data_IF_296094537730
#
_entry.id   IF_296094537730
#
_cell.length_a   1.000
_cell.length_b   1.000
_cell.length_c   1.000
_cell.angle_alpha   90.00
_cell.angle_beta   90.00
_cell.angle_gamma   90.00
#
_symmetry.space_group_name_H-M   'P 1'
#
loop_
_entity.id
_entity.type
_entity.pdbx_description
1 polymer ?
#
# COMPACT_ATOMS: atom_id res chain seq x y z
N UNK A 1 23.23 26.83 -8.70
CA UNK A 1 22.74 26.18 -7.85
C UNK A 1 21.38 26.17 -7.72
N UNK A 2 20.34 24.93 -8.45
CA UNK A 2 18.84 25.14 -7.60
C UNK A 2 18.85 24.46 -6.88
N UNK A 3 18.50 24.73 -5.44
CA UNK A 3 18.09 24.18 -4.19
C UNK A 3 16.57 23.34 -4.58
N UNK A 4 16.72 22.37 -4.60
CA UNK A 4 15.43 21.08 -5.11
C UNK A 4 14.53 21.36 -4.08
N UNK A 5 13.41 21.49 -4.33
CA UNK A 5 12.34 22.08 -2.69
C UNK A 5 12.21 20.86 -2.15
N UNK A 6 12.12 20.49 -0.80
CA UNK A 6 11.61 19.85 0.00
C UNK A 6 10.49 18.56 -0.64
N UNK A 7 10.70 17.33 -0.58
CA UNK A 7 9.48 16.62 -1.05
C UNK A 7 8.81 16.52 -0.04
N UNK A 8 7.42 16.82 -0.11
CA UNK A 8 6.40 16.40 0.61
C UNK A 8 5.99 14.77 0.92
N UNK A 9 6.05 13.43 2.00
CA UNK A 9 5.82 12.68 1.75
C UNK A 9 4.24 12.53 2.60
N UNK A 10 3.24 12.26 1.50
CA UNK A 10 1.60 12.11 2.48
C UNK A 10 1.61 11.09 2.99
N UNK A 11 1.39 11.34 4.50
CA UNK A 11 1.28 9.63 5.67
C UNK A 11 -0.45 9.34 5.62
N UNK A 12 -0.84 7.88 5.20
CA UNK A 12 -1.78 7.52 5.53
C UNK A 12 -1.91 6.37 6.35
N UNK A 13 -2.66 6.59 7.45
CA UNK A 13 -2.31 5.64 8.70
C UNK A 13 -3.73 4.57 8.32
N UNK A 14 -3.79 3.46 8.62
CA UNK A 14 -4.11 2.17 8.77
C UNK A 14 -4.40 1.33 9.76
N UNK A 15 -5.36 1.12 10.70
CA UNK A 15 -5.64 0.15 11.80
C UNK A 15 -6.30 -1.11 11.18
N UNK A 16 -5.35 -1.99 11.64
CA UNK A 16 -4.95 -3.74 11.25
C UNK A 16 -6.17 -4.06 12.25
N UNK A 17 -7.33 -4.56 11.96
CA UNK A 17 -8.72 -5.12 12.60
C UNK A 17 -8.31 -6.57 12.26
N UNK A 18 -8.10 -7.17 11.77
CA UNK A 18 -8.08 -8.27 11.85
C UNK A 18 -6.29 -9.03 11.28
N UNK A 19 -5.59 -9.59 11.51
CA UNK A 19 -4.50 -10.62 11.22
C UNK A 19 -4.60 -11.66 11.52
N UNK A 20 -4.24 -12.63 11.10
CA UNK A 20 -4.37 -14.29 11.09
C UNK A 20 -5.19 -15.28 10.04
N UNK A 21 -5.05 -16.49 11.04
CA UNK A 21 -5.95 -17.68 9.87
C UNK A 21 -7.04 -17.41 10.33
N UNK A 22 -8.12 -17.51 9.46
CA UNK A 22 -9.41 -17.15 9.06
C UNK A 22 -10.01 -18.73 8.29
N UNK A 23 -11.35 -19.29 9.09
CA UNK A 23 -11.11 -20.72 8.19
C UNK A 23 -11.76 -20.66 6.97
N UNK A 24 -11.65 -21.56 6.27
CA UNK A 24 -12.01 -21.23 4.54
C UNK A 24 -13.74 -21.67 4.38
N UNK A 25 -14.93 -21.23 4.34
CA UNK A 25 -16.08 -21.11 4.02
C UNK A 25 -16.36 -21.03 5.43
N UNK A 26 -18.00 -21.30 5.19
CA UNK A 26 -19.16 -21.64 5.80
C UNK A 26 -18.95 -22.31 7.22
N UNK A 27 -17.96 -23.35 7.30
CA UNK A 27 -17.99 -24.51 8.35
C UNK A 27 -17.68 -23.81 9.53
N UNK A 28 -18.52 -23.27 10.62
CA UNK A 28 -17.94 -23.11 11.89
C UNK A 28 -17.88 -24.44 12.22
N UNK A 29 -16.63 -24.66 13.79
CA UNK A 29 -16.24 -25.37 14.48
C UNK A 29 -15.03 -25.71 13.76
N UNK A 30 -13.66 -25.04 14.25
CA UNK A 30 -12.63 -25.17 14.49
C UNK A 30 -12.12 -24.94 15.43
N UNK A 31 -11.84 -24.81 16.77
CA UNK A 31 -11.16 -24.05 17.55
C UNK A 31 -9.65 -23.85 17.39
N UNK A 32 -9.43 -23.12 17.06
CA UNK A 32 -7.42 -22.11 16.77
C UNK A 32 -6.73 -23.31 16.22
N UNK A 33 -6.92 -22.77 14.77
CA UNK A 33 -5.68 -22.40 14.46
C UNK A 33 -4.91 -21.32 15.08
N UNK A 34 -3.28 -21.76 15.49
CA UNK A 34 -2.38 -21.32 16.51
C UNK A 34 -2.56 -19.50 15.80
N UNK A 35 -3.06 -18.83 17.14
CA UNK A 35 -3.22 -17.30 17.05
C UNK A 35 -1.82 -17.10 17.02
N UNK A 36 -1.02 -16.72 16.02
CA UNK A 36 0.03 -15.55 15.50
C UNK A 36 -0.25 -14.25 15.33
N UNK A 37 0.25 -14.01 16.46
CA UNK A 37 0.29 -12.24 15.88
C UNK A 37 0.92 -11.45 14.66
N UNK A 38 0.53 -10.40 14.56
CA UNK A 38 0.71 -10.04 13.79
C UNK A 38 2.34 -9.43 14.00
N UNK A 39 2.28 -8.87 15.30
CA UNK A 39 3.76 -8.50 15.75
C UNK A 39 4.74 -9.61 15.85
N UNK A 40 4.84 -10.87 16.03
CA UNK A 40 5.56 -11.82 15.68
C UNK A 40 5.73 -12.18 14.71
N UNK A 41 4.72 -12.27 13.70
CA UNK A 41 4.81 -12.07 12.07
C UNK A 41 5.77 -11.14 11.75
N UNK A 42 5.66 -10.12 12.23
CA UNK A 42 6.45 -9.08 11.86
C UNK A 42 7.82 -9.08 12.02
N UNK A 43 8.34 -9.38 13.85
CA UNK A 43 9.38 -9.92 13.78
C UNK A 43 10.40 -10.87 13.42
N UNK A 44 9.32 -11.83 12.90
CA UNK A 44 10.13 -12.94 12.21
C UNK A 44 10.68 -12.66 10.48
N UNK A 45 9.66 -11.45 9.77
CA UNK A 45 10.03 -11.03 9.26
C UNK A 45 11.32 -10.25 8.84
N UNK A 46 11.37 -9.44 9.96
CA UNK A 46 12.02 -8.98 10.76
C UNK A 46 13.66 -9.68 10.48
N UNK A 47 13.55 -10.51 11.21
CA UNK A 47 14.91 -11.64 11.29
C UNK A 47 15.40 -12.13 10.54
N UNK A 48 13.99 -12.55 8.96
CA UNK A 48 14.06 -13.38 7.89
C UNK A 48 15.19 -12.58 6.71
N UNK A 49 14.53 -10.84 6.90
CA UNK A 49 14.74 -9.99 5.65
C UNK A 49 16.76 -9.41 6.47
N UNK A 50 16.53 -9.36 8.08
CA UNK A 50 18.31 -9.34 8.39
C UNK A 50 19.15 -10.41 8.18
N UNK A 51 19.28 -11.53 7.85
CA UNK A 51 19.89 -12.38 7.42
C UNK A 51 20.63 -12.19 6.96
N UNK A 52 22.19 -12.18 6.96
CA UNK A 52 23.19 -11.26 6.64
C UNK A 52 24.05 -11.93 5.13
N UNK A 53 23.47 -13.04 4.57
CA UNK A 53 23.24 -13.85 3.50
C UNK A 53 22.28 -13.19 2.53
N UNK A 54 21.20 -12.82 2.82
CA UNK A 54 19.92 -11.88 1.57
C UNK A 54 20.87 -11.09 1.09
N UNK A 55 20.87 -11.22 -0.27
CA UNK A 55 21.23 -10.17 -0.94
C UNK A 55 19.61 -9.55 -1.46
N UNK A 56 19.22 -8.33 -2.03
CA UNK A 56 18.45 -7.30 -2.73
C UNK A 56 17.02 -8.67 -3.10
N UNK A 57 17.71 -8.87 -4.35
CA UNK A 57 17.50 -9.92 -5.03
C UNK A 57 16.30 -10.94 -4.30
N UNK A 58 16.87 -11.44 -3.41
CA UNK A 58 16.68 -12.36 -2.29
C UNK A 58 15.35 -12.33 -1.35
N UNK A 59 15.12 -10.66 -1.50
CA UNK A 59 14.38 -10.56 -0.20
C UNK A 59 12.78 -10.54 -0.66
N UNK A 60 12.39 -11.34 -2.13
CA UNK A 60 10.99 -11.69 -2.02
C UNK A 60 10.61 -12.81 -1.58
N UNK A 61 9.36 -13.11 -0.81
CA UNK A 61 9.17 -14.27 -0.44
C UNK A 61 8.36 -14.58 -1.28
N UNK A 62 7.90 -14.69 -2.21
CA UNK A 62 7.62 -15.04 -3.58
C UNK A 62 8.73 -15.58 -4.41
N UNK A 63 8.85 -16.94 -4.70
CA UNK A 63 9.66 -17.30 -6.00
C UNK A 63 9.51 -16.39 -7.30
N UNK A 64 10.02 -16.05 -7.86
CA UNK A 64 10.26 -15.51 -9.32
C UNK A 64 9.68 -16.85 -10.09
N UNK A 65 9.68 -17.52 -10.53
CA UNK A 65 9.00 -18.71 -11.12
C UNK A 65 7.29 -18.49 -11.30
N UNK A 66 6.90 -17.61 -10.06
CA UNK A 66 4.72 -17.29 -9.97
C UNK A 66 4.64 -16.56 -11.22
N UNK A 67 4.38 -17.23 -12.85
CA UNK A 67 4.35 -16.42 -13.74
C UNK A 67 3.01 -15.78 -13.60
N UNK A 68 1.93 -15.61 -12.61
CA UNK A 68 1.28 -15.09 -12.29
C UNK A 68 1.54 -13.39 -11.95
N UNK A 69 2.25 -13.07 -11.32
CA UNK A 69 2.71 -11.58 -11.40
C UNK A 69 3.30 -11.26 -12.04
N UNK A 70 2.56 -10.21 -12.51
CA UNK A 70 3.14 -8.75 -13.46
C UNK A 70 4.04 -8.13 -12.93
N UNK A 71 4.18 -8.13 -11.48
CA UNK A 71 5.47 -7.06 -10.43
C UNK A 71 5.68 -7.92 -9.55
N UNK A 72 7.29 -8.19 -9.16
CA UNK A 72 7.87 -8.45 -8.03
C UNK A 72 8.18 -7.75 -7.29
N UNK A 73 7.93 -7.86 -5.56
CA UNK A 73 8.27 -7.07 -4.51
C UNK A 73 9.28 -7.30 -4.21
N UNK A 74 10.20 -6.84 -3.90
CA UNK A 74 11.69 -6.71 -2.79
C UNK A 74 11.15 -6.07 -1.25
N UNK A 75 11.85 -6.00 -0.58
CA UNK A 75 12.51 -5.37 0.58
C UNK A 75 14.02 -4.53 0.13
N UNK A 76 14.23 -3.35 0.12
CA UNK A 76 15.18 -2.49 0.11
C UNK A 76 15.78 -2.04 1.18
N UNK A 77 15.47 -2.05 1.97
CA UNK A 77 15.47 -1.35 3.47
C UNK A 77 14.83 -1.78 4.69
N UNK A 78 14.88 -1.82 5.92
CA UNK A 78 14.56 -2.59 6.75
C UNK A 78 15.13 -1.34 7.99
N UNK A 79 14.33 -1.14 9.19
CA UNK A 79 15.00 -0.53 10.42
C UNK A 79 13.60 -1.36 11.52
N UNK A 80 14.08 -1.05 12.50
CA UNK A 80 13.82 -1.36 13.76
C UNK A 80 13.87 0.03 14.98
N UNK A 81 13.20 0.24 15.23
CA UNK A 81 13.33 1.88 16.02
C UNK A 81 13.52 0.69 17.57
N UNK A 82 14.80 0.80 18.21
CA UNK A 82 15.48 0.63 19.19
C UNK A 82 14.41 1.44 20.23
N UNK A 83 13.91 2.40 20.21
CA UNK A 83 13.15 3.53 21.44
C UNK A 83 11.72 3.05 21.38
N UNK A 84 10.90 3.05 20.10
CA UNK A 84 9.59 2.97 20.23
C UNK A 84 8.88 1.18 19.71
N UNK A 85 10.23 0.52 19.06
CA UNK A 85 9.46 -0.54 18.75
C UNK A 85 9.09 -0.89 17.19
N UNK A 86 9.20 0.65 17.06
CA UNK A 86 8.63 0.97 15.47
C UNK A 86 8.97 -0.11 14.40
N UNK A 87 8.57 -0.35 13.42
CA UNK A 87 9.14 -1.56 11.88
C UNK A 87 8.97 -0.18 10.91
N UNK A 88 10.03 -0.35 9.89
CA UNK A 88 9.75 1.10 9.03
C UNK A 88 10.53 -0.27 8.11
N UNK A 89 9.63 -0.28 6.39
CA UNK A 89 10.03 -0.67 5.60
C UNK A 89 9.86 0.16 4.55
N UNK A 90 11.04 -0.05 3.31
CA UNK A 90 11.37 -0.02 2.19
C UNK A 90 10.89 -1.12 1.16
N UNK A 91 9.62 -1.22 0.58
CA UNK A 91 9.46 -2.11 -0.54
C UNK A 91 9.97 -1.73 -1.74
N UNK A 92 9.85 -2.25 -2.52
CA UNK A 92 10.24 -2.41 -4.07
C UNK A 92 9.66 -2.69 -4.86
N UNK A 93 8.73 -2.04 -5.84
CA UNK A 93 7.72 -3.20 -6.77
C UNK A 93 8.86 -2.87 -7.73
N UNK A 94 8.46 -3.83 -8.79
CA UNK A 94 9.38 -4.04 -10.11
C UNK A 94 8.28 -3.76 -11.15
N UNK A 95 9.12 -2.98 -12.28
CA UNK A 95 8.62 -2.59 -13.00
C UNK A 95 9.02 -2.96 -14.35
N UNK A 96 8.55 -3.87 -15.34
CA UNK A 96 8.79 -3.88 -16.55
C UNK A 96 8.80 -3.29 -17.74
N UNK A 97 8.26 -2.26 -17.56
CA UNK A 97 8.51 -0.96 -18.55
C UNK A 97 9.17 0.16 -18.42
N UNK A 98 10.07 0.91 -18.68
CA UNK A 98 10.95 1.83 -18.43
C UNK A 98 10.16 3.22 -19.32
N UNK A 99 9.20 4.03 -18.13
CA UNK A 99 8.86 5.28 -18.43
C UNK A 99 8.70 6.01 -16.75
N UNK A 100 8.81 7.05 -16.78
CA UNK A 100 9.12 8.04 -15.80
C UNK A 100 10.22 7.92 -14.97
N UNK A 101 9.89 8.11 -13.34
CA UNK A 101 10.80 8.10 -12.26
C UNK A 101 10.94 6.49 -11.95
N UNK A 102 11.60 5.72 -13.00
CA UNK A 102 12.18 4.64 -12.35
C UNK A 102 13.44 4.74 -12.00
N UNK A 103 13.23 3.76 -10.68
CA UNK A 103 15.00 3.54 -10.24
C UNK A 103 15.28 1.81 -10.44
N UNK A 104 16.71 1.83 -10.05
CA UNK A 104 17.27 0.37 -10.54
C UNK A 104 18.43 -0.23 -9.45
N UNK A 105 17.98 -0.76 -8.91
CA UNK A 105 18.75 -1.58 -7.55
C UNK A 105 19.79 -2.52 -8.07
N UNK A 106 21.17 -2.69 -7.59
CA UNK A 106 21.83 -3.81 -7.97
C UNK A 106 21.25 -4.84 -7.46
N UNK A 107 20.88 -6.50 -7.97
CA UNK A 107 20.92 -7.22 -7.58
C UNK A 107 21.64 -8.02 -5.86
N UNK A 108 22.55 -7.45 -6.32
CA UNK A 108 23.19 -8.46 -5.04
C UNK A 108 23.45 -7.54 -3.81
N UNK A 109 22.80 -6.04 -3.84
CA UNK A 109 23.37 -4.99 -3.12
C UNK A 109 22.93 -5.55 -1.69
N UNK A 110 22.74 -5.35 -0.78
CA UNK A 110 22.22 -5.92 0.76
C UNK A 110 21.04 -4.69 1.32
N UNK A 111 19.91 -5.56 1.75
CA UNK A 111 18.99 -5.08 2.46
C UNK A 111 18.98 -4.22 3.48
N UNK A 112 20.17 -3.83 3.97
CA UNK A 112 20.74 -2.94 5.09
C UNK A 112 22.09 -2.00 4.94
N UNK A 113 22.11 -1.76 3.11
CA UNK A 113 22.60 -1.17 3.10
C UNK A 113 22.38 0.32 3.73
N UNK A 114 22.78 1.06 4.34
CA UNK A 114 22.79 2.61 4.71
C UNK A 114 22.84 3.31 3.29
N UNK A 115 23.95 3.60 2.63
CA UNK A 115 24.06 3.84 1.03
C UNK A 115 23.16 3.70 0.18
N UNK A 116 22.71 4.96 -0.57
CA UNK A 116 21.93 5.01 -1.70
C UNK A 116 22.58 4.73 -2.82
N UNK A 117 22.27 3.26 -3.03
CA UNK A 117 22.43 2.67 -3.96
C UNK A 117 21.70 2.50 -5.22
N UNK A 118 20.81 3.25 -5.18
CA UNK A 118 19.99 3.54 -6.49
C UNK A 118 20.33 4.26 -7.63
N UNK A 119 20.21 3.56 -8.84
CA UNK A 119 20.60 4.16 -9.75
C UNK A 119 19.15 5.03 -10.71
N UNK A 120 19.24 6.00 -11.27
CA UNK A 120 18.31 6.12 -11.99
C UNK A 120 18.29 6.17 -13.68
N UNK A 121 17.27 5.53 -14.42
CA UNK A 121 16.99 4.70 -15.43
C UNK A 121 18.13 6.03 -16.09
N UNK A 122 18.92 5.90 -17.42
CA UNK A 122 19.72 6.72 -18.61
C UNK A 122 19.99 5.79 -19.34
N UNK A 123 20.41 6.37 -20.47
CA UNK A 123 20.83 5.33 -21.51
C UNK A 123 22.05 4.65 -21.85
N UNK A 124 22.82 4.97 -20.38
CA UNK A 124 24.35 4.59 -20.24
C UNK A 124 24.22 3.37 -19.50
N UNK A 125 23.36 3.41 -18.70
CA UNK A 125 23.25 2.14 -17.92
C UNK A 125 22.57 1.12 -18.40
N UNK A 126 22.23 0.45 -19.85
CA UNK A 126 21.21 -0.60 -20.31
C UNK A 126 21.89 -1.91 -20.23
N UNK A 127 23.36 -1.28 -20.25
CA UNK A 127 24.68 -3.07 -19.73
C UNK A 127 23.90 -3.70 -18.46
N UNK A 128 24.08 -2.82 -17.32
CA UNK A 128 24.07 -3.07 -16.16
C UNK A 128 22.77 -3.71 -15.70
N UNK A 129 23.11 -4.96 -15.09
CA UNK A 129 22.09 -5.84 -14.53
C UNK A 129 21.59 -5.41 -13.31
N UNK A 130 20.53 -4.37 -13.33
CA UNK A 130 19.59 -3.92 -12.78
C UNK A 130 18.19 -4.70 -12.39
N UNK A 131 17.62 -4.63 -11.25
CA UNK A 131 16.31 -5.04 -10.54
C UNK A 131 15.65 -3.14 -11.10
N UNK A 132 14.75 -2.98 -12.01
CA UNK A 132 13.99 -1.35 -11.85
C UNK A 132 13.04 -1.62 -11.00
N UNK A 133 12.44 -0.34 -10.72
CA UNK A 133 11.10 -0.50 -9.87
C UNK A 133 10.88 1.21 -8.96
N UNK A 134 10.08 1.14 -8.41
CA UNK A 134 9.49 1.94 -7.38
C UNK A 134 9.87 1.91 -5.93
N UNK A 135 10.26 2.65 -5.24
CA UNK A 135 10.30 2.49 -3.33
C UNK A 135 9.24 2.49 -2.99
N UNK A 136 8.32 1.92 -2.16
CA UNK A 136 7.31 2.26 -1.01
C UNK A 136 7.44 1.97 0.20
N UNK A 137 7.49 2.93 1.19
CA UNK A 137 7.44 3.47 2.10
C UNK A 137 5.90 3.17 3.22
N UNK A 138 6.78 2.21 4.24
CA UNK A 138 5.64 1.93 5.31
C UNK A 138 6.63 1.93 6.73
N UNK A 139 5.95 2.43 7.75
CA UNK A 139 6.12 2.45 8.61
C UNK A 139 4.57 1.85 9.51
N UNK A 140 5.16 0.53 10.63
CA UNK A 140 4.47 -0.40 11.71
C UNK A 140 4.46 0.22 13.17
N UNK A 141 3.67 0.79 13.46
CA UNK A 141 2.91 0.78 15.16
C UNK A 141 3.01 -0.02 15.94
N UNK A 142 3.68 -0.86 16.51
CA UNK A 142 3.77 -2.86 17.19
C UNK A 142 2.56 -2.21 17.71
N UNK A 143 2.63 -1.14 18.85
CA UNK A 143 1.85 -0.49 20.43
C UNK A 143 0.53 -0.65 20.36
N UNK A 144 0.72 0.13 18.88
CA UNK A 144 -1.26 0.77 18.64
C UNK A 144 -1.68 -0.45 17.31
N UNK A 145 -1.03 -1.39 16.86
CA UNK A 145 -1.57 -2.11 15.98
C UNK A 145 -1.82 -1.50 14.57
N UNK A 146 -1.04 -0.39 14.39
CA UNK A 146 -1.38 0.75 12.79
C UNK A 146 -0.09 0.70 12.43
N UNK A 147 -0.49 0.71 10.75
CA UNK A 147 0.84 0.88 9.70
C UNK A 147 0.05 2.40 9.16
N UNK A 148 1.57 3.15 8.98
CA UNK A 148 1.14 3.75 7.56
C UNK A 148 2.00 3.58 6.44
N UNK A 149 1.26 4.13 5.29
CA UNK A 149 1.94 4.22 3.90
C UNK A 149 2.66 5.92 3.69
N UNK A 150 3.52 5.83 3.43
CA UNK A 150 3.98 7.43 3.12
C UNK A 150 3.89 7.34 1.55
N UNK A 151 3.84 8.31 1.09
CA UNK A 151 3.50 8.69 -0.70
C UNK A 151 4.58 9.80 -0.93
N UNK A 152 5.68 9.31 -1.51
CA UNK A 152 6.18 10.84 -1.89
C UNK A 152 6.26 10.93 -3.44
N UNK A 153 5.89 11.38 -4.62
CA UNK A 153 6.03 11.69 -5.42
C UNK A 153 6.92 11.26 -6.63
N UNK A 154 8.00 10.78 -6.17
CA UNK A 154 8.98 9.46 -6.55
C UNK A 154 8.71 8.24 -6.42
N UNK A 155 7.53 7.64 -5.39
CA UNK A 155 7.35 6.44 -4.74
C UNK A 155 6.26 5.95 -5.39
N UNK A 156 5.94 4.61 -5.21
CA UNK A 156 4.51 3.67 -5.15
C UNK A 156 3.84 3.26 -3.84
N UNK A 157 3.30 3.45 -3.81
CA UNK A 157 2.73 2.93 -2.02
C UNK A 157 0.99 2.35 -2.27
N UNK A 158 0.52 1.48 -1.83
CA UNK A 158 -0.26 0.73 -1.86
C UNK A 158 -0.38 -0.21 -0.53
N UNK A 159 -1.86 0.01 -0.04
CA UNK A 159 -2.24 -0.76 1.39
C UNK A 159 -1.72 -2.45 0.83
N UNK A 160 -1.87 -2.63 0.01
CA UNK A 160 -2.31 -3.94 -0.65
C UNK A 160 -1.12 -4.45 -0.75
N UNK A 161 -0.29 -3.88 -0.87
CA UNK A 161 1.30 -4.26 -1.46
C UNK A 161 2.21 -4.24 -0.14
N UNK A 162 1.91 -4.37 0.74
CA UNK A 162 2.41 -4.15 1.85
C UNK A 162 1.76 -5.63 2.90
N UNK A 163 0.07 -5.20 2.50
CA UNK A 163 -0.67 -6.32 3.23
C UNK A 163 0.01 -8.01 2.74
N UNK A 164 -0.10 -7.64 1.07
CA UNK A 164 0.25 -8.70 0.41
C UNK A 164 2.01 -9.19 1.03
N UNK A 165 2.48 -8.63 0.83
CA UNK A 165 3.83 -8.93 0.97
C UNK A 165 4.36 -9.38 2.33
N UNK A 166 3.96 -9.01 3.41
CA UNK A 166 3.73 -10.07 4.82
C UNK A 166 2.78 -11.14 4.67
N UNK A 167 1.67 -11.29 3.77
CA UNK A 167 0.77 -12.50 3.46
C UNK A 167 1.81 -13.65 2.71
N UNK A 168 2.53 -13.13 1.86
CA UNK A 168 3.36 -13.85 1.00
C UNK A 168 4.59 -14.61 1.60
N UNK A 169 5.20 -13.81 2.75
CA UNK A 169 6.17 -13.68 3.73
C UNK A 169 5.35 -15.51 4.53
N UNK A 170 4.27 -15.40 5.35
CA UNK A 170 3.83 -16.43 6.03
C UNK A 170 3.59 -17.21 5.92
N UNK A 171 3.09 -17.47 4.03
CA UNK A 171 2.39 -18.52 2.91
C UNK A 171 3.77 -19.84 2.46
N UNK A 172 4.76 -18.25 2.72
CA UNK A 172 6.56 -18.89 1.38
C UNK A 172 7.50 -19.11 2.07
N UNK A 173 7.53 -18.80 3.62
CA UNK A 173 8.59 -18.45 4.23
C UNK A 173 8.49 -18.88 5.93
N UNK A 174 7.69 -18.81 6.40
CA UNK A 174 7.05 -19.47 7.56
C UNK A 174 6.84 -21.11 7.08
N UNK A 175 7.49 -22.15 7.03
CA UNK A 175 7.63 -23.28 6.74
C UNK A 175 6.93 -24.58 7.59
N UNK A 176 7.34 -24.02 9.15
CA UNK A 176 7.32 -24.33 10.36
C UNK A 176 6.05 -24.67 11.05
N UNK A 177 4.78 -23.97 10.22
CA UNK A 177 3.44 -23.55 10.46
C UNK A 177 2.73 -24.87 10.19
N UNK A 178 1.90 -25.14 11.43
CA UNK A 178 1.02 -26.09 11.86
C UNK A 178 0.20 -26.70 10.45
N UNK A 179 -0.34 -27.74 9.63
CA UNK A 179 -0.87 -27.99 8.71
C UNK A 179 -1.03 -27.46 7.02
N UNK A 180 0.44 -26.97 6.95
CA UNK A 180 0.95 -26.39 6.12
C UNK A 180 0.81 -27.32 4.77
N UNK A 181 0.52 -27.26 3.72
CA UNK A 181 0.46 -27.52 2.85
C UNK A 181 0.93 -26.99 1.16
N UNK A 182 2.38 -27.02 0.79
CA UNK A 182 2.38 -26.86 -0.62
C UNK A 182 2.37 -27.75 -1.76
N UNK A 183 1.86 -27.19 -2.79
CA UNK A 183 1.63 -27.61 -4.04
C UNK A 183 2.01 -26.63 -4.84
N UNK A 184 2.99 -27.30 -6.36
CA UNK A 184 2.95 -26.52 -7.39
C UNK A 184 2.10 -27.06 -9.00
N UNK A 185 1.40 -25.54 -9.42
CA UNK A 185 0.14 -26.06 -10.41
C UNK A 185 0.91 -25.65 -11.79
N UNK A 186 0.88 -26.48 -12.80
CA UNK A 186 1.25 -25.79 -13.86
C UNK A 186 -0.02 -25.42 -14.50
N UNK A 187 -0.28 -24.10 -15.15
CA UNK A 187 -1.35 -23.71 -15.94
C UNK A 187 -0.98 -23.59 -17.27
N UNK A 188 -1.84 -24.74 -18.11
CA UNK A 188 -1.65 -24.03 -19.78
C UNK A 188 -2.88 -23.15 -20.14
N UNK A 189 -1.98 -22.25 -20.59
CA UNK A 189 -2.89 -21.00 -20.81
C UNK A 189 -3.84 -21.22 -22.63
N UNK A 190 -4.70 -21.14 -23.02
CA UNK A 190 -5.27 -21.17 -24.30
C UNK A 190 -4.41 -19.84 -25.22
N UNK A 191 -4.54 -19.07 -24.85
CA UNK A 191 -3.94 -17.59 -25.50
C UNK A 191 -2.50 -17.37 -24.27
N UNK A 192 -1.93 -17.54 -23.67
CA UNK A 192 -0.73 -16.98 -22.79
C UNK A 192 0.62 -18.33 -22.68
N UNK A 193 1.97 -17.37 -22.66
CA UNK A 193 2.44 -18.71 -22.01
C UNK A 193 1.78 -19.38 -20.65
N UNK A 194 2.40 -20.48 -21.40
CA UNK A 194 2.39 -21.56 -20.04
C UNK A 194 3.20 -21.52 -18.51
N UNK A 195 2.70 -20.65 -17.08
CA UNK A 195 3.24 -20.67 -15.69
C UNK A 195 3.03 -21.96 -15.32
N UNK A 196 4.23 -21.63 -13.88
CA UNK A 196 4.04 -22.61 -12.79
C UNK A 196 3.85 -21.38 -11.91
N UNK A 197 2.82 -21.66 -10.79
CA UNK A 197 2.72 -20.97 -9.40
C UNK A 197 2.51 -21.93 -8.21
N UNK A 198 3.15 -21.37 -7.14
CA UNK A 198 2.64 -22.29 -5.76
C UNK A 198 1.43 -21.60 -5.36
N UNK A 199 0.49 -22.83 -4.39
CA UNK A 199 -0.22 -22.76 -3.64
C UNK A 199 0.13 -23.53 -2.05
N UNK A 200 0.09 -22.22 -1.22
CA UNK A 200 -0.25 -22.73 0.07
C UNK A 200 -1.28 -23.04 0.45
N UNK A 201 -1.42 -23.88 1.50
CA UNK A 201 -2.71 -24.07 2.32
C UNK A 201 -2.41 -24.59 3.75
N UNK A 202 -3.32 -24.27 4.38
CA UNK A 202 -3.60 -24.77 5.75
C UNK A 202 -4.57 -25.16 6.18
N UNK A 203 -4.49 -26.56 6.66
CA UNK A 203 -5.24 -27.12 6.90
C UNK A 203 -5.49 -28.41 7.78
N UNK A 204 -5.70 -29.10 8.75
CA UNK A 204 -6.38 -30.18 9.55
C UNK A 204 -7.81 -31.40 8.57
N UNK A 205 -7.61 -32.22 9.78
CA UNK A 205 -9.24 -33.17 9.52
C UNK A 205 -10.18 -31.65 10.08
N UNK A 206 -10.06 -31.20 10.42
CA UNK A 206 -10.71 -30.09 11.48
C UNK A 206 -11.30 -29.20 10.25
N UNK A 207 -10.61 -28.47 9.19
CA UNK A 207 -10.91 -27.33 8.37
C UNK A 207 -10.00 -27.11 7.84
N UNK A 208 -9.63 -26.09 6.67
CA UNK A 208 -9.26 -25.07 6.25
C UNK A 208 -8.85 -23.72 6.50
N UNK A 209 -8.05 -23.23 6.56
CA UNK A 209 -7.09 -22.12 6.90
C UNK A 209 -6.66 -21.09 5.32
N UNK A 210 -7.21 -20.07 5.57
CA UNK A 210 -6.72 -19.08 4.73
C UNK A 210 -5.80 -18.03 5.90
N UNK A 211 -4.43 -17.14 5.92
CA UNK A 211 -3.91 -16.16 6.20
C UNK A 211 -4.52 -14.75 5.66
N UNK A 212 -5.26 -14.02 6.72
CA UNK A 212 -6.25 -12.80 5.94
C UNK A 212 -5.06 -12.00 7.10
N UNK A 213 -5.16 -10.81 6.09
CA UNK A 213 -4.91 -9.21 6.83
C UNK A 213 -5.64 -8.21 6.54
N UNK A 214 -6.57 -7.87 7.41
CA UNK A 214 -7.46 -6.86 7.19
C UNK A 214 -7.27 -5.51 7.29
N UNK A 215 -7.03 -4.57 7.34
CA UNK A 215 -6.62 -3.12 7.74
C UNK A 215 -7.85 -1.86 7.02
N UNK A 216 -8.45 -1.06 8.04
CA UNK A 216 -8.94 -0.10 8.02
C UNK A 216 -8.55 1.47 7.97
N UNK A 217 -8.32 2.72 6.80
CA UNK A 217 -7.87 3.26 6.65
C UNK A 217 -8.30 4.24 7.86
N UNK A 218 -7.82 5.23 8.91
CA UNK A 218 -7.82 6.18 9.79
C UNK A 218 -8.16 7.36 8.82
N UNK A 219 -9.71 7.58 8.85
CA UNK A 219 -9.97 9.04 8.46
C UNK A 219 -9.85 10.09 9.55
N UNK A 220 -9.61 11.38 9.76
CA UNK A 220 -9.78 12.12 10.86
C UNK A 220 -11.18 12.45 10.56
N UNK A 221 -11.48 13.10 12.10
CA UNK A 221 -13.12 13.37 12.61
C UNK A 221 -13.29 14.51 11.60
N UNK A 222 -12.47 15.38 11.80
CA UNK A 222 -12.70 16.67 10.92
C UNK A 222 -13.29 16.66 9.25
N UNK A 223 -12.54 15.76 8.97
CA UNK A 223 -12.66 15.08 7.15
C UNK A 223 -13.81 14.62 7.37
N UNK A 224 -14.80 13.36 8.35
CA UNK A 224 -15.81 12.50 8.37
C UNK A 224 -16.80 13.99 8.35
N UNK A 225 -17.05 15.08 9.40
CA UNK A 225 -17.59 15.61 9.91
C UNK A 225 -18.22 16.81 8.63
N UNK A 226 -16.95 17.34 7.82
CA UNK A 226 -16.87 18.06 6.74
C UNK A 226 -17.26 17.17 5.46
N UNK A 227 -17.15 15.92 5.08
CA UNK A 227 -18.12 15.45 4.27
C UNK A 227 -19.61 15.29 4.37
N UNK A 228 -19.60 14.80 5.67
CA UNK A 228 -21.51 14.59 5.81
C UNK A 228 -21.92 15.99 5.70
N UNK A 229 -21.23 17.17 6.21
CA UNK A 229 -21.86 18.16 5.72
C UNK A 229 -21.98 18.70 4.15
N UNK A 230 -21.24 17.67 3.42
CA UNK A 230 -20.76 17.71 1.69
C UNK A 230 -22.25 16.80 1.33
N UNK A 231 -22.15 15.31 1.80
CA UNK A 231 -23.31 14.72 1.10
C UNK A 231 -24.91 15.66 1.92
N UNK A 232 -25.07 16.01 3.16
CA UNK A 232 -26.01 17.21 3.19
C UNK A 232 -26.48 18.13 2.15
N UNK A 233 -25.18 18.72 1.65
CA UNK A 233 -25.87 20.06 0.62
C UNK A 233 -26.20 19.42 -0.29
N UNK A 234 -26.88 17.77 -1.01
CA UNK A 234 -27.08 17.63 -2.37
C UNK A 234 -26.47 17.92 -3.53
N UNK A 235 -25.27 17.71 -3.25
CA UNK A 235 -24.27 17.45 -4.39
C UNK A 235 -24.77 16.58 -5.50
N UNK A 236 -24.82 16.53 -6.79
CA UNK A 236 -25.20 16.21 -7.55
C UNK A 236 -24.39 15.34 -8.59
N UNK A 237 -23.19 16.03 -8.80
CA UNK A 237 -22.29 15.83 -9.87
C UNK A 237 -20.89 15.26 -9.37
N UNK A 238 -20.47 14.27 -9.41
CA UNK A 238 -18.78 14.06 -9.31
C UNK A 238 -18.17 14.26 -10.39
N UNK A 239 -17.07 15.38 -10.04
CA UNK A 239 -15.84 15.61 -10.86
C UNK A 239 -14.97 15.09 -10.77
N UNK A 240 -14.11 14.29 -11.99
CA UNK A 240 -13.16 13.68 -11.62
C UNK A 240 -11.67 14.32 -12.82
N UNK A 241 -11.36 15.18 -12.70
CA UNK A 241 -10.15 15.05 -13.03
C UNK A 241 -9.14 13.88 -13.69
N UNK A 242 -8.55 13.51 -14.54
CA UNK A 242 -7.38 12.44 -14.84
C UNK A 242 -6.01 13.35 -16.08
N UNK A 243 -5.36 12.33 -15.82
CA UNK A 243 -4.09 12.23 -16.86
C UNK A 243 -4.22 11.13 -17.66
N UNK A 244 -4.86 11.01 -18.58
CA UNK A 244 -4.49 9.48 -19.00
C UNK A 244 -3.90 10.09 -20.35
N UNK A 245 -2.55 8.94 -20.13
CA UNK A 245 -1.41 8.34 -21.09
C UNK A 245 -2.20 7.26 -22.34
N UNK A 246 -2.42 8.30 -23.57
CA UNK A 246 -2.70 7.56 -24.58
C UNK A 246 -1.54 6.15 -25.04
N UNK A 247 -1.54 5.50 -24.65
CA UNK A 247 -0.78 3.94 -25.21
C UNK A 247 -1.73 3.25 -26.07
N UNK A 248 -1.27 3.70 -26.97
CA UNK A 248 -2.22 3.27 -28.42
C UNK A 248 -1.78 1.49 -28.44
N UNK A 249 -2.34 0.69 -28.24
CA UNK A 249 -2.02 -0.73 -28.17
C UNK A 249 -1.58 -1.43 -27.30
N UNK A 250 -2.52 -2.10 -26.34
CA UNK A 250 -2.29 -3.17 -25.51
C UNK A 250 -2.57 -2.93 -24.40
N UNK A 251 -3.81 -3.22 -23.38
CA UNK A 251 -3.94 -3.37 -21.72
C UNK A 251 -4.87 -2.16 -21.25
N UNK A 252 -6.26 -2.84 -21.05
CA UNK A 252 -6.54 -2.60 -19.43
C UNK A 252 -7.25 -1.45 -19.67
N UNK A 253 -8.63 -1.58 -20.47
CA UNK A 253 -10.14 -1.15 -19.79
C UNK A 253 -10.78 -2.16 -20.22
N UNK A 254 -11.17 -3.30 -19.50
CA UNK A 254 -11.74 -4.71 -20.26
C UNK A 254 -13.00 -4.60 -19.92
N UNK A 255 -14.13 -2.92 -20.45
CA UNK A 255 -15.33 -3.55 -20.61
C UNK A 255 -16.19 -2.39 -22.00
N UNK A 256 -15.45 -1.71 -22.51
CA UNK A 256 -15.57 -1.19 -23.64
C UNK A 256 -14.99 -1.91 -24.98
N UNK A 257 -14.17 -2.68 -24.60
CA UNK A 257 -13.09 -3.00 -26.00
C UNK A 257 -14.47 -4.05 -26.81
N UNK A 258 -15.42 -4.96 -25.94
CA UNK A 258 -16.18 -5.86 -26.67
C UNK A 258 -17.09 -5.35 -27.88
N UNK A 259 -17.02 -4.03 -28.06
CA UNK A 259 -18.18 -3.64 -29.30
C UNK A 259 -17.35 -3.25 -30.33
N UNK A 260 -15.96 -3.06 -30.71
CA UNK A 260 -15.43 -2.82 -31.98
C UNK A 260 -14.43 -3.57 -32.17
N UNK A 261 -14.60 -4.31 -33.72
CA UNK A 261 -13.54 -4.89 -34.15
C UNK A 261 -12.31 -4.98 -34.40
N UNK A 262 -11.30 -5.60 -34.33
CA UNK A 262 -9.64 -6.29 -34.71
C UNK A 262 -9.26 -5.77 -36.08
N UNK A 263 -7.76 -5.20 -35.74
CA UNK A 263 -7.14 -5.04 -36.81
C UNK A 263 -5.51 -3.54 -36.83
N UNK A 264 -4.60 -3.98 -36.40
CA UNK A 264 -3.15 -3.59 -36.43
C UNK A 264 -2.48 -3.07 -35.53
N UNK A 265 -1.21 -3.53 -35.30
CA UNK A 265 0.01 -2.88 -34.40
C UNK A 265 0.65 -1.89 -35.09
N UNK A 266 1.16 -0.60 -34.78
CA UNK A 266 2.32 -0.13 -34.67
C UNK A 266 2.55 0.89 -33.41
N UNK A 267 3.41 0.66 -33.18
CA UNK A 267 3.92 1.61 -31.40
C UNK A 267 3.40 2.95 -31.33
N UNK A 268 2.61 3.50 -30.54
CA UNK A 268 2.62 5.33 -30.51
C UNK A 268 3.36 5.69 -29.72
N UNK A 269 3.72 6.97 -29.97
CA UNK A 269 3.91 8.22 -29.43
C UNK A 269 3.17 8.64 -28.43
N UNK A 270 3.52 8.82 -26.62
CA UNK A 270 2.64 8.50 -25.90
C UNK A 270 2.22 9.80 -25.82
N UNK A 271 1.02 10.36 -26.02
CA UNK A 271 0.48 11.74 -25.83
C UNK A 271 0.07 11.65 -24.54
N UNK A 272 -0.39 12.34 -23.78
CA UNK A 272 -0.71 12.51 -22.47
C UNK A 272 -1.76 13.34 -22.22
N UNK A 273 -2.93 13.57 -22.28
CA UNK A 273 -4.15 14.32 -22.46
C UNK A 273 -5.06 14.47 -21.18
N UNK A 274 -4.99 15.60 -20.14
CA UNK A 274 -5.61 15.82 -19.10
C UNK A 274 -7.07 15.94 -19.71
N UNK A 275 -8.09 14.83 -18.70
CA UNK A 275 -9.58 14.63 -18.97
C UNK A 275 -10.23 15.30 -17.55
N UNK A 276 -11.51 16.23 -17.80
CA UNK A 276 -12.26 16.05 -16.54
C UNK A 276 -13.30 15.28 -17.31
N UNK A 277 -14.06 14.53 -16.08
CA UNK A 277 -15.48 13.87 -16.31
C UNK A 277 -16.12 14.53 -15.43
N UNK A 278 -17.21 14.77 -15.90
CA UNK A 278 -18.45 15.30 -15.16
C UNK A 278 -19.36 14.27 -15.30
N UNK A 279 -19.97 13.12 -13.65
CA UNK A 279 -20.89 12.71 -13.92
C UNK A 279 -21.88 12.74 -13.10
N UNK A 280 -23.15 12.71 -13.44
CA UNK A 280 -24.40 12.71 -12.53
C UNK A 280 -24.26 11.79 -11.06
N UNK A 281 -24.75 12.03 -9.88
CA UNK A 281 -24.24 10.64 -9.06
C UNK A 281 -25.00 10.71 -7.81
N UNK A 282 -25.94 9.50 -7.62
CA UNK A 282 -26.75 9.14 -6.43
C UNK A 282 -25.57 9.05 -5.36
N UNK A 283 -25.41 10.20 -4.44
CA UNK A 283 -24.43 10.42 -3.27
C UNK A 283 -24.67 9.90 -2.25
N UNK A 284 -25.98 9.32 -2.38
CA UNK A 284 -26.45 8.28 -1.09
C UNK A 284 -25.75 6.66 -0.80
N UNK A 285 -25.55 6.09 -2.42
CA UNK A 285 -24.62 5.19 -1.82
C UNK A 285 -23.21 5.19 -1.54
N UNK A 286 -22.21 6.65 -2.00
CA UNK A 286 -20.53 6.38 -1.90
C UNK A 286 -20.58 7.09 -0.64
N UNK A 287 -19.61 6.30 0.11
CA UNK A 287 -18.96 6.44 1.26
C UNK A 287 -17.54 7.17 1.41
N UNK A 288 -17.33 8.12 2.14
CA UNK A 288 -15.90 8.32 2.63
C UNK A 288 -14.98 7.67 2.14
N UNK A 289 -15.05 6.25 2.80
CA UNK A 289 -13.90 5.00 2.09
C UNK A 289 -13.98 4.62 1.15
N UNK A 290 -14.77 5.10 0.49
CA UNK A 290 -15.29 4.46 -1.32
C UNK A 290 -14.10 5.67 -2.20
N UNK A 291 -14.41 6.80 -1.61
CA UNK A 291 -13.57 8.37 -2.48
C UNK A 291 -12.26 8.09 -1.94
N UNK A 292 -12.14 7.89 -0.69
CA UNK A 292 -10.50 8.06 -0.13
C UNK A 292 -9.84 6.43 -1.19
N UNK A 293 -10.52 5.55 -1.38
CA UNK A 293 -10.24 4.85 -1.79
C UNK A 293 -10.07 4.77 -3.26
N UNK A 294 -10.69 5.39 -3.78
CA UNK A 294 -10.48 5.50 -5.61
C UNK A 294 -9.45 7.19 -5.88
N UNK A 295 -9.34 7.66 -4.76
CA UNK A 295 -8.29 8.77 -4.61
C UNK A 295 -7.14 8.29 -4.71
N UNK A 296 -6.76 7.53 -3.78
CA UNK A 296 -5.41 6.75 -3.57
C UNK A 296 -5.02 5.78 -4.34
N UNK A 297 -5.93 4.56 -5.03
CA UNK A 297 -5.79 3.77 -6.19
C UNK A 297 -5.34 4.73 -7.39
N UNK A 298 -5.79 5.71 -7.72
CA UNK A 298 -5.41 6.61 -8.62
C UNK A 298 -3.75 7.64 -8.04
N UNK A 299 -4.01 7.64 -7.65
CA UNK A 299 -2.87 8.54 -6.78
C UNK A 299 -2.51 9.93 -7.61
N UNK A 300 -3.61 10.35 -6.87
CA UNK A 300 -4.46 11.55 -7.81
C UNK A 300 -3.51 12.70 -6.86
N UNK A 301 -3.32 12.43 -5.67
CA UNK A 301 -2.63 13.58 -4.45
C UNK A 301 -1.28 13.47 -4.95
N UNK A 302 -0.55 13.18 -6.26
CA UNK A 302 0.31 13.17 -6.59
C UNK A 302 1.03 14.43 -7.92
N UNK A 303 -0.11 14.66 -8.62
CA UNK A 303 -0.80 15.44 -9.88
C UNK A 303 -1.19 16.62 -9.28
N UNK A 304 -0.86 17.85 -10.05
CA UNK A 304 -1.26 18.82 -9.69
C UNK A 304 -2.38 19.19 -10.28
N UNK A 305 -3.06 17.98 -11.33
CA UNK A 305 -4.55 18.01 -12.30
C UNK A 305 -4.91 17.12 -11.96
N UNK A 306 -4.98 15.76 -11.36
CA UNK A 306 -5.55 14.76 -10.64
C UNK A 306 -6.31 14.63 -9.48
N UNK A 307 -7.68 14.92 -9.59
CA UNK A 307 -8.16 14.89 -8.75
C UNK A 307 -9.92 14.72 -8.46
N UNK A 308 -10.58 14.25 -7.55
CA UNK A 308 -11.70 13.68 -7.51
C UNK A 308 -12.65 15.43 -7.07
N UNK A 309 -13.90 15.82 -7.08
CA UNK A 309 -14.41 16.77 -6.06
C UNK A 309 -15.94 16.63 -6.82
N UNK A 310 -16.69 17.53 -5.50
CA UNK A 310 -17.94 17.34 -6.05
C UNK A 310 -18.34 18.92 -6.81
N UNK A 311 -19.69 18.42 -7.29
CA UNK A 311 -20.04 19.92 -8.06
C UNK A 311 -22.17 19.91 -7.72
N UNK A 312 -22.24 21.40 -7.69
CA UNK A 312 -23.92 21.55 -7.58
C UNK A 312 -24.58 21.70 -9.01
N UNK A 313 -25.42 21.57 -9.42
CA UNK A 313 -26.07 21.61 -10.63
C UNK A 313 -26.34 23.02 -10.82
N UNK A 314 -25.90 24.23 -9.56
CA UNK A 314 -26.29 25.78 -10.07
C UNK A 314 -25.15 26.16 -9.61
N UNK A 315 -24.18 25.73 -9.13
CA UNK A 315 -22.49 26.40 -8.80
C UNK A 315 -21.78 25.64 -10.03
N UNK A 316 -20.52 26.48 -10.62
CA UNK A 316 -19.76 26.38 -11.36
C UNK A 316 -18.56 25.94 -10.43
N UNK A 317 -18.47 26.32 -9.09
CA UNK A 317 -17.25 25.95 -8.43
C UNK A 317 -17.30 24.53 -8.08
N UNK A 318 -15.69 23.87 -8.44
CA UNK A 318 -16.13 22.63 -7.84
C UNK A 318 -15.26 22.42 -6.33
N UNK A 319 -15.84 21.61 -5.28
CA UNK A 319 -15.09 21.38 -4.42
C UNK A 319 -14.41 20.33 -4.03
N UNK A 320 -13.16 20.48 -4.24
CA UNK A 320 -12.15 19.29 -4.17
C UNK A 320 -11.88 18.65 -3.47
N UNK A 321 -11.53 17.48 -3.72
CA UNK A 321 -11.61 16.23 -2.14
C UNK A 321 -10.51 16.54 -1.79
N UNK A 322 -8.94 16.98 -2.04
CA UNK A 322 -7.91 17.64 -1.80
C UNK A 322 -8.21 18.60 -0.22
N UNK A 323 -9.05 19.24 -0.83
CA UNK A 323 -9.39 20.77 0.08
C UNK A 323 -9.67 19.90 1.44
N UNK A 324 -10.39 18.99 1.27
CA UNK A 324 -10.80 17.80 2.42
C UNK A 324 -10.36 16.89 2.90
N UNK A 325 -9.56 16.37 2.52
CA UNK A 325 -8.56 15.20 2.77
C UNK A 325 -7.26 15.51 3.40
N UNK A 326 -7.32 15.75 4.84
CA UNK A 326 -6.42 16.30 5.64
C UNK A 326 -5.64 15.10 5.82
N UNK A 327 -4.75 15.18 5.02
CA UNK A 327 -3.47 14.41 4.74
C UNK A 327 -2.54 14.75 5.92
N UNK A 328 -1.74 14.24 6.93
CA UNK A 328 -0.61 14.26 7.55
C UNK A 328 0.83 14.55 6.31
N UNK A 329 1.91 15.49 7.03
CA UNK A 329 2.84 15.26 5.47
C UNK A 329 4.11 15.46 5.88
N UNK A 330 5.10 14.87 5.61
CA UNK A 330 6.48 14.81 6.38
C UNK A 330 7.17 15.71 5.30
N UNK A 331 8.23 16.44 5.46
CA UNK A 331 9.27 17.45 4.68
C UNK A 331 10.02 16.65 4.53
N UNK A 332 10.56 15.90 3.20
CA UNK A 332 12.42 15.16 3.31
C UNK A 332 12.67 15.96 2.28
N UNK A 333 14.18 16.62 3.02
CA UNK A 333 15.62 16.66 2.22
C UNK A 333 16.05 15.54 1.20
N UNK A 334 16.04 15.21 0.33
CA UNK A 334 16.38 14.13 -0.55
C UNK A 334 17.60 14.53 -1.33
N UNK A 335 18.21 15.74 -1.22
CA UNK A 335 19.62 15.97 -1.89
C UNK A 335 19.92 16.07 -3.00
N UNK A 336 20.69 16.89 -3.47
CA UNK A 336 20.97 17.36 -4.65
C UNK A 336 21.37 16.46 -5.45
N UNK A 337 22.07 15.08 -5.35
CA UNK A 337 22.44 14.02 -6.13
C UNK A 337 21.45 13.06 -6.26
N UNK A 338 21.89 12.92 -8.20
CA UNK A 338 20.97 12.08 -8.81
C UNK A 338 20.95 10.64 -8.09
N UNK A 339 21.54 10.26 -7.43
CA UNK A 339 21.85 8.86 -6.41
C UNK A 339 20.69 9.02 -5.29
N UNK A 340 20.74 9.97 -4.80
CA UNK A 340 19.67 10.14 -3.00
C UNK A 340 18.28 10.29 -3.71
N UNK A 341 17.81 10.19 -4.60
CA UNK A 341 16.64 10.01 -4.58
C UNK A 341 15.70 8.73 -4.19
N UNK A 342 16.05 8.56 -3.10
CA UNK A 342 15.66 7.41 -1.95
C UNK A 342 16.21 7.62 -0.53
N UNK A 343 15.11 7.00 0.18
CA UNK A 343 14.78 7.35 1.56
C UNK A 343 15.10 5.90 2.25
N UNK A 344 16.40 5.66 3.04
CA UNK A 344 16.41 4.33 3.74
C UNK A 344 15.66 4.03 4.82
N UNK A 345 15.02 3.21 5.29
CA UNK A 345 14.43 2.84 6.11
C UNK A 345 14.67 3.00 7.79
N UNK A 346 16.20 4.02 8.10
CA UNK A 346 16.67 4.00 8.99
C UNK A 346 16.30 6.06 8.86
N UNK A 347 16.81 6.75 7.95
CA UNK A 347 16.57 7.92 7.36
C UNK A 347 14.97 8.04 7.48
N UNK A 348 13.87 7.69 7.37
CA UNK A 348 12.40 7.59 7.30
C UNK A 348 12.19 7.66 9.00
N UNK A 349 12.98 6.78 9.71
CA UNK A 349 12.46 6.45 10.86
C UNK A 349 13.15 7.94 12.29
N UNK A 350 14.10 8.48 11.02
CA UNK A 350 14.50 9.66 11.86
C UNK A 350 13.52 10.73 11.86
N UNK A 351 13.26 10.89 10.42
CA UNK A 351 12.13 12.02 10.00
C UNK A 351 10.74 12.09 10.98
N UNK A 352 10.16 10.75 10.57
CA UNK A 352 9.16 10.39 11.34
C UNK A 352 9.13 10.59 12.99
N UNK A 353 10.24 9.98 13.83
CA UNK A 353 10.64 10.13 15.34
C UNK A 353 9.93 11.65 15.42
N UNK A 354 10.66 12.83 14.33
CA UNK A 354 10.76 13.64 14.75
C UNK A 354 9.03 14.56 14.69
N UNK A 355 8.58 14.17 13.98
CA UNK A 355 7.03 14.57 13.58
C UNK A 355 6.18 13.48 14.25
N UNK A 356 6.34 12.59 15.25
CA UNK A 356 5.92 11.49 15.65
C UNK A 356 4.14 11.82 16.45
N UNK A 357 4.17 12.59 17.19
CA UNK A 357 3.43 12.77 18.32
C UNK A 357 2.09 13.94 17.34
N UNK A 358 2.49 14.88 16.27
CA UNK A 358 1.75 15.24 15.60
C UNK A 358 0.94 14.46 14.79
N UNK A 359 1.93 12.97 14.28
CA UNK A 359 1.08 12.10 13.07
C UNK A 359 0.22 11.20 13.76
N UNK A 360 0.84 11.17 15.01
CA UNK A 360 -0.33 9.98 15.68
C UNK A 360 -1.79 10.54 16.70
N UNK A 361 -1.41 12.02 17.19
CA UNK A 361 -2.64 13.11 17.92
C UNK A 361 -3.57 11.99 17.46
N UNK A 362 -4.35 12.24 16.23
CA UNK A 362 -5.84 11.56 16.14
C UNK A 362 -5.92 10.34 16.63
N UNK A 363 -5.07 9.04 16.08
CA UNK A 363 -4.76 7.72 16.69
C UNK A 363 -5.08 7.88 17.98
N UNK A 364 -3.97 8.07 18.90
CA UNK A 364 -3.72 8.46 20.43
C UNK A 364 -5.04 8.97 21.20
N UNK A 365 -6.09 10.22 20.46
CA UNK A 365 -7.26 11.01 21.02
C UNK A 365 -8.17 9.62 20.64
N UNK A 366 -8.27 9.21 19.95
CA UNK A 366 -9.52 7.88 19.14
C UNK A 366 -9.33 6.70 20.32
N UNK A 367 -8.14 5.48 20.54
CA UNK A 367 -7.77 4.96 21.42
C UNK A 367 -7.95 5.32 22.91
N UNK A 368 -7.66 6.60 23.29
CA UNK A 368 -8.02 7.53 24.70
C UNK A 368 -9.82 7.35 25.42
N UNK A 369 -10.08 7.47 24.01
CA UNK A 369 -11.51 7.51 24.60
C UNK A 369 -12.78 6.22 24.48
N UNK A 370 -12.01 5.45 23.84
CA UNK A 370 -12.32 3.62 23.66
C UNK A 370 -11.94 3.25 24.84
N UNK A 371 -10.95 3.67 25.58
CA UNK A 371 -9.77 3.18 26.98
C UNK A 371 -11.01 3.99 28.00
N UNK A 372 -11.70 5.10 28.19
CA UNK A 372 -12.53 5.38 28.69
C UNK A 372 -14.05 5.04 28.81
N UNK A 373 -14.32 4.89 27.86
CA UNK A 373 -15.97 3.90 27.44
C UNK A 373 -15.96 3.02 28.00
N UNK A 374 -14.81 1.78 28.10
CA UNK A 374 -14.29 0.49 28.47
C UNK A 374 -14.74 0.64 29.64
N UNK A 375 -13.62 1.50 30.50
CA UNK A 375 -13.94 1.62 31.51
C UNK A 375 -15.21 2.25 32.60
N UNK A 376 -15.45 3.23 31.76
CA UNK A 376 -16.48 3.62 32.18
C UNK A 376 -17.85 2.32 32.69
N UNK A 377 -17.78 1.58 31.53
CA UNK A 377 -18.67 -0.06 31.58
C UNK A 377 -18.47 -0.91 32.06
N UNK A 378 -17.15 -1.41 32.73
CA UNK A 378 -16.49 -2.17 33.27
C UNK A 378 -16.99 -1.26 34.55
N UNK A 379 -17.08 -0.39 35.45
CA UNK A 379 -17.32 0.23 37.12
C UNK A 379 -18.83 -0.13 36.70
N UNK A 380 -19.77 0.25 35.54
CA UNK A 380 -21.12 0.46 35.38
C UNK A 380 -21.91 -0.99 35.80
N UNK A 381 -21.01 -1.98 35.28
CA UNK A 381 -21.08 -3.47 35.74
C UNK A 381 -20.87 -4.29 36.92
N UNK A 382 -19.80 -3.52 37.64
CA UNK A 382 -19.47 -3.76 38.89
C UNK A 382 -20.26 -3.26 39.79
N UNK A 383 -21.08 -1.92 39.91
CA UNK A 383 -22.08 -1.45 40.72
C UNK A 383 -23.72 -1.93 40.81
N UNK A 384 -23.78 -3.30 39.15
CA UNK A 384 -24.99 -3.42 39.27
C UNK A 384 -24.65 -5.14 39.53
N UNK A 385 -23.72 -5.79 39.83
CA UNK A 385 -23.43 -6.87 40.88
C UNK A 385 -23.03 -6.85 42.43
N UNK A 386 -22.80 -5.86 42.80
CA UNK A 386 -22.93 -5.36 44.23
C UNK A 386 -24.32 -4.74 45.15
N UNK A 387 -25.14 -4.40 44.15
CA UNK A 387 -26.44 -4.46 44.36
C UNK A 387 -27.49 -5.49 44.10
#
# INVERSE_FOLDING_TARGET
MSIKPNEKGYVTLYNVIDSGFVPFGSDPLSPSFETINLNDILDKLYDWLKDSERDFQNTSPLDKTDGRLDSITYCKSLYKCPETKDLFFVLWKSVTDGNGNIQGVKPDSSVNDETNNTILLNEKDADKKLIWGLPSYYWYISELNVFATIKFPHSCTDKSLFERYIRDFVLFRMTSLPGRKEFLYDRESINKRDYKYYQVTFGDDLGRFRFKIESKQLIKQSGKDYFSQLIGNKYNYVVIRDRISAIDSNNEQCWFNSLVNPLKKKKPNIKTKDIEVIMPSDLESVTLEDIYEYYDARNMGTSEWSNIGFREKRESATKWCEEFIARDFISCDLGDKATDNHLSALKLCAIINSNRTMLLHNVLESKNKQLEEIAFEKKNKQKTKAS
#
